data_IF_580325352962
#
_entry.id   IF_580325352962
#
_cell.length_a   1.000
_cell.length_b   1.000
_cell.length_c   1.000
_cell.angle_alpha   90.00
_cell.angle_beta   90.00
_cell.angle_gamma   90.00
#
_symmetry.space_group_name_H-M   'P 1'
#
loop_
_entity.id
_entity.type
_entity.pdbx_description
1 polymer ?
#
# COMPACT_ATOMS: atom_id res chain seq x y z
N UNK A 1 11.03 20.91 4.67
CA UNK A 1 10.93 20.66 3.41
C UNK A 1 12.15 19.89 3.48
N UNK A 2 12.50 18.75 3.79
CA UNK A 2 14.06 18.47 3.52
C UNK A 2 14.10 17.74 2.33
N UNK A 3 15.07 18.04 1.08
CA UNK A 3 15.47 17.20 0.05
C UNK A 3 16.94 16.58 0.80
N UNK A 4 16.36 15.60 0.71
CA UNK A 4 17.38 14.54 0.88
C UNK A 4 17.70 14.11 -0.30
N UNK A 5 18.61 14.74 -0.42
CA UNK A 5 19.94 14.41 -1.93
C UNK A 5 20.94 13.13 -1.78
N UNK A 6 20.73 12.40 -0.68
CA UNK A 6 21.27 11.22 -0.51
C UNK A 6 20.49 9.98 -0.92
N UNK A 7 20.35 8.73 -1.94
CA UNK A 7 19.68 7.57 -1.70
C UNK A 7 19.92 7.32 -0.10
N UNK A 8 18.53 7.04 0.63
CA UNK A 8 19.11 6.51 1.79
C UNK A 8 18.03 4.81 1.56
N UNK A 9 17.83 3.96 2.24
CA UNK A 9 17.40 2.64 2.32
C UNK A 9 16.11 2.26 3.30
N UNK A 10 15.19 2.45 2.29
CA UNK A 10 13.46 1.76 3.02
C UNK A 10 13.02 0.36 3.13
N UNK A 11 11.95 0.24 4.10
CA UNK A 11 11.31 -1.12 3.92
C UNK A 11 10.13 -1.04 2.91
N UNK A 12 10.28 -1.56 2.09
CA UNK A 12 8.95 -1.85 1.02
C UNK A 12 8.33 -2.92 1.53
N UNK A 13 6.79 -2.46 1.10
CA UNK A 13 5.83 -3.59 1.00
C UNK A 13 5.14 -3.32 -0.35
N UNK A 14 4.42 -4.36 -1.43
CA UNK A 14 3.53 -4.01 -2.46
C UNK A 14 2.54 -4.40 -1.89
N UNK A 15 1.52 -3.18 -1.89
CA UNK A 15 0.18 -3.23 -2.03
C UNK A 15 -0.34 -3.85 -3.71
N UNK A 16 -1.31 -4.86 -4.14
CA UNK A 16 -1.76 -4.64 -5.06
C UNK A 16 -3.11 -3.89 -5.57
N UNK A 17 -3.58 -3.86 -6.16
CA UNK A 17 -5.07 -2.88 -6.35
C UNK A 17 -6.06 -3.60 -5.62
N UNK A 18 -6.64 -4.25 -5.19
CA UNK A 18 -7.49 -4.52 -4.03
C UNK A 18 -7.19 -4.56 -2.86
N UNK A 19 -6.26 -4.04 -2.25
CA UNK A 19 -5.65 -3.53 -0.90
C UNK A 19 -4.88 -4.66 -0.19
N UNK A 20 -4.38 -5.56 -0.92
CA UNK A 20 -3.64 -6.72 -0.02
C UNK A 20 -2.12 -6.39 -0.39
N UNK A 21 -1.60 -7.05 0.62
CA UNK A 21 -0.10 -7.21 0.87
C UNK A 21 0.46 -8.31 0.13
N UNK A 22 1.62 -8.09 -0.21
CA UNK A 22 2.25 -9.37 -0.78
C UNK A 22 3.46 -9.56 0.65
N UNK A 23 3.45 -10.87 1.14
CA UNK A 23 3.53 -11.25 2.18
C UNK A 23 4.29 -12.50 2.25
N UNK A 24 5.30 -13.21 2.92
CA UNK A 24 5.63 -14.17 3.25
C UNK A 24 4.79 -15.51 4.00
N UNK A 25 4.21 -16.54 3.48
CA UNK A 25 3.92 -17.42 4.58
C UNK A 25 4.84 -18.58 5.10
N UNK A 26 5.28 -18.59 6.12
CA UNK A 26 6.37 -19.34 6.82
C UNK A 26 6.01 -20.89 6.65
N UNK A 27 5.16 -21.08 6.40
CA UNK A 27 4.16 -22.82 6.76
C UNK A 27 4.14 -22.86 5.31
N UNK A 28 3.88 -22.42 4.50
CA UNK A 28 4.01 -22.55 2.81
C UNK A 28 5.32 -22.93 2.27
N UNK A 29 6.49 -21.97 2.69
CA UNK A 29 7.30 -21.50 2.16
C UNK A 29 7.93 -20.75 0.99
N UNK A 30 6.75 -19.64 0.76
CA UNK A 30 6.12 -18.63 -0.51
C UNK A 30 5.43 -17.62 -0.28
N UNK A 31 5.82 -16.54 -1.19
CA UNK A 31 5.06 -15.38 -1.33
C UNK A 31 3.41 -15.93 -1.50
N UNK A 32 2.76 -15.21 -0.80
CA UNK A 32 0.87 -14.88 -0.89
C UNK A 32 0.58 -13.34 -0.64
N UNK A 33 -0.64 -13.21 -1.32
CA UNK A 33 -1.25 -12.01 -0.97
C UNK A 33 -2.18 -12.25 0.54
N UNK A 34 -2.26 -11.10 0.92
CA UNK A 34 -2.87 -11.49 2.37
C UNK A 34 -3.73 -9.66 2.89
N UNK A 35 -5.04 -9.58 2.82
CA UNK A 35 -5.86 -8.70 2.86
C UNK A 35 -5.35 -7.56 4.12
N UNK A 36 -4.63 -6.22 3.68
CA UNK A 36 -4.01 -5.36 4.46
C UNK A 36 -5.33 -5.21 5.36
N UNK A 37 -4.20 -5.74 7.14
CA UNK A 37 -5.17 -5.45 8.35
C UNK A 37 -4.52 -4.83 9.09
N UNK A 38 -3.87 -3.57 8.61
CA UNK A 38 -3.29 -2.54 9.73
C UNK A 38 -2.36 -3.06 9.94
N UNK A 39 -1.32 -4.32 10.21
CA UNK A 39 -0.27 -4.61 10.73
C UNK A 39 0.70 -5.11 9.51
N UNK A 40 2.02 -4.88 10.11
CA UNK A 40 3.24 -5.21 9.38
C UNK A 40 3.48 -6.19 8.90
N UNK A 41 4.11 -6.77 8.11
CA UNK A 41 3.85 -8.82 7.89
C UNK A 41 5.34 -8.86 7.08
N UNK A 42 5.92 -10.31 6.98
CA UNK A 42 6.87 -10.50 6.55
C UNK A 42 7.27 -10.44 5.07
N UNK A 43 8.41 -10.46 4.73
CA UNK A 43 8.40 -10.18 2.95
C UNK A 43 7.90 -9.07 2.75
N UNK A 44 9.20 -7.68 3.62
CA UNK A 44 9.22 -6.67 3.04
C UNK A 44 10.98 -6.70 2.07
N UNK A 45 11.38 -5.67 1.32
CA UNK A 45 12.03 -5.56 0.77
C UNK A 45 12.52 -4.38 0.78
N UNK A 46 14.47 -4.14 1.12
CA UNK A 46 15.26 -3.14 1.05
C UNK A 46 15.31 -2.57 0.05
N UNK A 47 14.94 -1.09 -0.11
CA UNK A 47 15.43 -0.70 -1.46
C UNK A 47 15.92 0.79 -1.18
N UNK A 48 16.77 1.18 -2.46
CA UNK A 48 16.73 2.96 -2.23
C UNK A 48 15.47 3.87 -2.74
N UNK A 49 15.31 4.40 -2.01
CA UNK A 49 14.24 5.67 -2.08
C UNK A 49 14.40 7.08 -2.69
N UNK A 50 14.07 7.65 -3.27
CA UNK A 50 13.08 7.21 -4.26
C UNK A 50 13.34 5.86 -5.08
N UNK A 51 12.71 5.20 -5.46
CA UNK A 51 12.61 3.84 -6.09
C UNK A 51 13.17 3.88 -7.72
N UNK A 52 14.31 3.30 -8.31
CA UNK A 52 15.32 3.20 -9.30
C UNK A 52 14.17 2.60 -10.37
N UNK A 53 14.56 3.18 -11.81
CA UNK A 53 13.73 2.27 -12.77
C UNK A 53 13.55 0.98 -12.43
N UNK A 54 14.91 0.38 -12.41
CA UNK A 54 15.11 -1.46 -11.88
C UNK A 54 16.11 -1.21 -11.19
N UNK A 55 15.43 -2.53 -10.26
CA UNK A 55 16.36 -3.34 -9.18
C UNK A 55 15.86 -4.54 -8.61
N UNK A 56 16.87 -5.63 -8.33
CA UNK A 56 16.85 -6.70 -7.94
C UNK A 56 16.41 -6.85 -6.47
N UNK A 57 15.79 -7.38 -6.34
CA UNK A 57 14.99 -7.62 -5.31
C UNK A 57 15.19 -8.36 -4.55
N UNK A 58 15.42 -8.40 -2.93
CA UNK A 58 15.84 -9.61 -2.15
C UNK A 58 14.72 -9.33 -0.97
N UNK A 59 13.83 -10.81 -0.51
CA UNK A 59 12.80 -10.26 1.16
C UNK A 59 13.16 -11.00 1.97
N UNK A 60 12.59 -9.75 2.73
CA UNK A 60 13.15 -10.19 4.74
C UNK A 60 12.14 -10.25 5.67
N UNK A 61 12.75 -10.30 6.47
CA UNK A 61 11.72 -10.96 7.25
C UNK A 61 11.62 -9.74 8.19
N UNK A 62 10.30 -9.36 9.40
CA UNK A 62 10.33 -7.65 10.40
C UNK A 62 11.74 -8.36 11.07
N UNK A 63 12.28 -9.31 11.90
CA UNK A 63 13.36 -9.54 12.21
C UNK A 63 14.86 -9.02 11.55
N UNK A 64 14.78 -8.82 10.38
CA UNK A 64 16.47 -8.60 9.54
C UNK A 64 16.80 -10.27 8.95
N UNK A 65 15.86 -11.36 8.89
CA UNK A 65 16.15 -12.53 8.31
C UNK A 65 16.02 -12.36 6.63
N UNK A 66 17.15 -12.94 5.93
CA UNK A 66 16.46 -12.89 4.60
C UNK A 66 15.80 -14.35 3.95
N UNK A 67 14.32 -14.16 3.63
CA UNK A 67 13.70 -15.19 3.08
C UNK A 67 14.41 -15.98 1.91
N UNK A 68 13.84 -17.23 1.98
CA UNK A 68 14.41 -18.08 0.76
C UNK A 68 13.28 -18.03 -0.18
N UNK A 69 13.35 -16.91 -0.87
CA UNK A 69 12.68 -16.17 -1.92
C UNK A 69 13.27 -16.15 -3.16
N UNK A 70 13.57 -16.87 -4.36
CA UNK A 70 14.09 -16.31 -5.34
C UNK A 70 13.87 -14.61 -5.70
N UNK A 71 15.06 -14.15 -6.32
CA UNK A 71 15.03 -12.59 -6.15
C UNK A 71 14.03 -12.31 -7.54
N UNK A 72 13.45 -11.44 -7.55
CA UNK A 72 12.51 -10.41 -8.49
C UNK A 72 13.12 -9.37 -9.09
N UNK A 73 13.04 -8.86 -10.35
CA UNK A 73 13.31 -7.44 -10.78
C UNK A 73 12.18 -7.22 -10.46
N UNK A 74 12.74 -5.75 -10.04
CA UNK A 74 11.29 -4.86 -10.04
C UNK A 74 11.72 -3.96 -11.06
N UNK A 75 10.12 -3.52 -11.48
CA UNK A 75 10.21 -2.84 -12.70
C UNK A 75 9.68 -1.04 -12.37
N UNK A 76 10.37 -0.08 -12.31
CA UNK A 76 9.24 1.20 -12.39
C UNK A 76 8.35 1.41 -13.62
N UNK A 77 7.16 1.58 -13.37
CA UNK A 77 6.32 2.01 -14.49
C UNK A 77 5.32 3.25 -13.75
N UNK A 78 4.16 3.82 -14.50
CA UNK A 78 3.61 4.83 -14.44
C UNK A 78 3.27 4.99 -13.17
N UNK A 79 3.19 6.16 -12.56
CA UNK A 79 2.04 6.47 -11.00
C UNK A 79 2.93 5.67 -10.17
N UNK A 80 4.02 5.52 -10.33
CA UNK A 80 4.81 4.64 -8.79
C UNK A 80 4.56 3.95 -8.74
N UNK A 81 4.08 2.92 -9.76
CA UNK A 81 3.61 1.51 -9.43
C UNK A 81 4.88 0.88 -9.80
N UNK A 82 5.01 -0.68 -9.72
CA UNK A 82 5.56 -1.39 -10.32
C UNK A 82 5.20 -3.02 -11.18
N UNK A 83 5.88 -3.54 -11.24
CA UNK A 83 5.86 -4.51 -12.15
C UNK A 83 6.97 -5.78 -11.53
N UNK A 84 6.67 -6.68 -10.92
CA UNK A 84 7.73 -7.77 -10.41
C UNK A 84 8.26 -8.80 -11.18
N UNK A 85 9.24 -9.00 -12.31
CA UNK A 85 9.58 -9.47 -12.99
C UNK A 85 11.02 -10.95 -12.48
N UNK A 86 10.31 -12.74 -13.03
CA UNK A 86 11.19 -13.34 -12.32
C UNK A 86 12.48 -13.29 -13.23
N UNK A 87 13.85 -13.44 -12.14
CA UNK A 87 15.14 -12.98 -12.92
C UNK A 87 15.44 -14.29 -13.96
N UNK A 88 15.49 -13.62 -15.39
CA UNK A 88 15.93 -14.41 -16.71
C UNK A 88 14.66 -14.75 -17.14
N UNK A 89 13.49 -14.67 -16.86
CA UNK A 89 11.95 -15.13 -17.93
C UNK A 89 11.34 -13.38 -17.91
N UNK A 90 10.89 -14.20 -19.05
CA UNK A 90 9.73 -12.74 -19.66
C UNK A 90 8.53 -12.58 -18.39
N UNK A 91 8.20 -13.90 -17.41
CA UNK A 91 7.03 -13.33 -16.71
C UNK A 91 7.45 -12.32 -15.80
N UNK A 92 5.90 -12.17 -15.33
CA UNK A 92 5.44 -11.32 -14.45
C UNK A 92 4.77 -12.05 -13.45
N UNK A 93 5.18 -11.33 -11.73
CA UNK A 93 4.22 -11.89 -10.74
C UNK A 93 3.12 -11.29 -11.20
N UNK A 94 1.94 -12.33 -10.90
CA UNK A 94 0.48 -11.85 -10.83
C UNK A 94 -0.22 -12.40 -9.95
N UNK A 95 -1.57 -11.63 -9.39
CA UNK A 95 -2.46 -12.26 -8.26
C UNK A 95 -3.65 -12.84 -8.85
N UNK A 96 -3.85 -13.58 -8.39
CA UNK A 96 -5.73 -13.82 -8.63
C UNK A 96 -6.66 -13.62 -7.43
N UNK A 97 -7.09 -12.79 -8.25
CA UNK A 97 -8.51 -12.52 -7.41
C UNK A 97 -9.71 -13.05 -6.42
N UNK A 98 -9.34 -14.35 -6.89
CA UNK A 98 -10.16 -15.34 -5.75
C UNK A 98 -8.87 -15.69 -4.74
N UNK A 99 -7.97 -15.52 -4.69
CA UNK A 99 -7.51 -16.87 -3.73
C UNK A 99 -6.41 -15.78 -3.34
N UNK A 100 -5.59 -16.20 -2.16
CA UNK A 100 -4.11 -15.87 -1.50
C UNK A 100 -2.59 -16.11 -3.07
N UNK A 101 -3.01 -16.56 -3.59
CA UNK A 101 -1.95 -16.99 -4.85
C UNK A 101 -1.58 -16.01 -5.27
N UNK A 102 -0.04 -16.16 -5.83
CA UNK A 102 0.49 -15.57 -6.46
C UNK A 102 0.97 -16.74 -7.96
N UNK A 103 0.95 -16.10 -8.73
CA UNK A 103 1.39 -16.66 -9.92
C UNK A 103 2.26 -15.60 -10.71
N UNK A 104 2.73 -16.33 -12.04
CA UNK A 104 3.44 -16.18 -13.14
C UNK A 104 2.54 -15.71 -14.53
N UNK A 105 2.77 -14.43 -15.31
CA UNK A 105 1.94 -14.70 -16.85
C UNK A 105 3.12 -13.38 -17.37
N UNK A 106 2.93 -13.61 -18.64
CA UNK A 106 3.43 -12.91 -19.54
C UNK A 106 3.03 -11.83 -20.50
N UNK A 107 1.81 -11.52 -19.53
CA UNK A 107 1.12 -10.24 -19.79
C UNK A 107 1.45 -9.31 -18.31
N UNK A 108 0.83 -7.78 -18.66
CA UNK A 108 0.61 -6.79 -17.94
C UNK A 108 -0.25 -6.36 -17.98
N UNK A 109 -1.07 -6.42 -16.95
CA UNK A 109 -2.63 -5.80 -16.88
C UNK A 109 -2.29 -5.07 -15.55
N UNK A 110 -3.85 -4.82 -15.22
CA UNK A 110 -4.04 -4.20 -13.20
C UNK A 110 -3.60 -5.43 -12.58
N UNK A 111 -3.07 -6.32 -12.93
CA UNK A 111 -3.50 -7.44 -11.83
C UNK A 111 -1.81 -8.18 -11.70
N UNK A 112 -0.89 -7.34 -12.43
CA UNK A 112 0.76 -8.00 -12.21
C UNK A 112 1.27 -6.09 -12.07
N UNK A 113 0.48 -5.25 -11.40
CA UNK A 113 1.06 -4.03 -11.03
C UNK A 113 0.93 -4.23 -9.47
N UNK A 114 1.79 -3.61 -8.82
CA UNK A 114 2.06 -3.40 -7.67
C UNK A 114 2.45 -1.99 -7.22
N UNK A 115 1.74 -1.33 -6.23
CA UNK A 115 2.32 -0.11 -5.19
C UNK A 115 2.96 0.11 -4.21
N UNK A 116 4.47 0.15 -4.49
CA UNK A 116 5.46 0.39 -3.49
C UNK A 116 5.03 0.44 -2.39
N UNK A 117 4.89 0.49 -0.82
CA UNK A 117 4.19 1.36 0.29
C UNK A 117 5.87 1.39 1.52
N UNK A 118 5.93 2.47 1.88
CA UNK A 118 6.55 2.68 2.83
C UNK A 118 5.82 2.26 4.02
N UNK A 119 6.61 1.95 5.33
CA UNK A 119 6.06 1.81 6.34
C UNK A 119 5.13 2.96 7.09
N UNK A 120 5.69 3.79 6.77
CA UNK A 120 4.47 5.64 6.86
C UNK A 120 3.33 5.28 6.49
N UNK A 121 3.49 5.06 5.01
CA UNK A 121 2.11 5.14 3.90
C UNK A 121 1.66 3.60 4.59
N UNK A 122 1.74 2.98 5.21
CA UNK A 122 0.76 1.60 5.62
C UNK A 122 0.24 2.33 6.89
N UNK A 123 1.16 2.85 7.93
CA UNK A 123 0.64 3.66 8.86
C UNK A 123 -0.55 4.46 8.48
N UNK A 124 -0.45 5.12 7.81
CA UNK A 124 -1.27 5.80 7.38
C UNK A 124 -2.65 5.49 6.58
N UNK A 125 -2.34 4.11 6.11
CA UNK A 125 -3.20 3.63 5.51
C UNK A 125 -4.16 2.67 6.52
N UNK A 126 -3.54 2.03 8.03
CA UNK A 126 -4.22 1.66 8.73
C UNK A 126 -5.00 2.55 9.54
N UNK A 127 -4.30 3.81 10.09
CA UNK A 127 -5.23 5.15 10.87
C UNK A 127 -6.27 5.14 9.71
N UNK A 128 -6.36 5.28 8.39
CA UNK A 128 -7.94 5.94 8.01
C UNK A 128 -8.88 4.13 7.59
N UNK A 129 -8.02 3.31 7.97
CA UNK A 129 -9.01 1.81 7.80
C UNK A 129 -9.63 1.37 8.64
N UNK A 130 -8.50 1.51 9.93
CA UNK A 130 -9.18 0.95 10.82
C UNK A 130 -9.99 1.56 12.64
N UNK A 131 -11.07 0.92 12.61
CA UNK A 131 -11.90 1.72 13.50
C UNK A 131 -11.25 1.70 14.92
N UNK A 132 -10.37 0.79 15.50
CA UNK A 132 -9.77 1.03 16.56
C UNK A 132 -8.59 1.82 16.24
N UNK A 133 -8.40 2.56 15.78
CA UNK A 133 -6.71 3.39 15.40
C UNK A 133 -7.95 4.59 15.43
N UNK A 134 -8.82 4.92 14.65
CA UNK A 134 -8.81 6.32 14.60
C UNK A 134 -10.79 6.71 14.61
N UNK A 135 -10.97 7.61 14.33
CA UNK A 135 -12.33 7.87 14.16
C UNK A 135 -12.30 9.16 13.05
N UNK A 136 -13.06 9.13 11.59
CA UNK A 136 -13.21 9.84 10.93
C UNK A 136 -14.48 10.47 10.22
N UNK A 137 -14.50 12.17 10.35
CA UNK A 137 -15.79 13.16 10.42
C UNK A 137 -15.29 13.89 8.87
N UNK A 138 -16.09 13.95 8.19
CA UNK A 138 -16.01 14.80 7.31
C UNK A 138 -15.88 16.32 7.48
N UNK A 139 -14.84 17.30 7.19
CA UNK A 139 -14.49 18.18 7.90
C UNK A 139 -15.52 19.01 7.65
N UNK A 140 -16.07 19.37 6.97
CA UNK A 140 -17.03 20.29 6.81
C UNK A 140 -18.81 19.90 7.76
N UNK A 141 -18.82 19.05 7.61
CA UNK A 141 -20.42 18.86 8.53
C UNK A 141 -20.14 17.69 9.59
N UNK A 142 -19.32 17.52 9.85
CA UNK A 142 -18.73 17.06 11.59
C UNK A 142 -19.32 15.65 11.10
N UNK A 143 -19.65 15.31 10.58
CA UNK A 143 -20.69 14.03 10.35
C UNK A 143 -19.84 12.91 10.02
N UNK A 144 -20.08 12.00 10.74
CA UNK A 144 -18.99 10.65 10.55
C UNK A 144 -19.75 9.43 9.65
N UNK A 145 -18.00 9.32 8.67
CA UNK A 145 -18.29 8.96 7.33
C UNK A 145 -17.95 7.37 7.51
N UNK A 146 -17.29 7.00 8.19
CA UNK A 146 -16.69 5.13 8.74
C UNK A 146 -15.35 5.59 8.14
N UNK A 147 -15.05 4.13 7.68
CA UNK A 147 -13.63 4.40 7.37
C UNK A 147 -13.20 3.75 5.67
N UNK A 148 -11.82 3.69 5.25
CA UNK A 148 -11.43 3.93 4.04
C UNK A 148 -11.56 1.94 3.98
N UNK A 149 -12.52 1.92 3.21
CA UNK A 149 -12.76 0.19 2.75
C UNK A 149 -11.87 0.36 1.05
N UNK A 150 -11.44 -0.69 0.58
CA UNK A 150 -10.98 -1.29 -0.75
C UNK A 150 -11.93 -1.27 -1.24
N UNK A 151 -12.44 -1.24 -2.45
CA UNK A 151 -13.59 -1.55 -3.62
C UNK A 151 -13.18 -2.61 -4.16
N UNK A 152 -14.63 -3.99 -4.19
CA UNK A 152 -14.01 -5.30 -4.85
C UNK A 152 -13.84 -5.37 -6.18
N UNK A 153 -13.41 -6.25 -6.62
CA UNK A 153 -12.87 -6.54 -7.72
C UNK A 153 -14.17 -6.51 -8.70
N UNK A 154 -15.22 -6.36 -8.65
CA UNK A 154 -16.74 -6.12 -9.52
C UNK A 154 -17.14 -4.74 -9.77
N UNK A 155 -16.31 -3.83 -9.10
CA UNK A 155 -16.45 -2.46 -9.48
C UNK A 155 -15.09 -1.99 -10.49
N UNK A 156 -14.29 -2.97 -11.15
CA UNK A 156 -13.00 -2.54 -12.25
C UNK A 156 -12.48 -1.03 -11.65
N UNK A 157 -12.01 -0.90 -10.54
CA UNK A 157 -11.46 0.53 -10.31
C UNK A 157 -10.19 0.18 -9.07
N UNK A 158 -9.04 0.15 -10.26
CA UNK A 158 -7.69 -0.99 -8.96
C UNK A 158 -7.28 0.41 -8.40
N UNK A 159 -7.36 0.45 -7.05
CA UNK A 159 -6.53 1.02 -6.42
C UNK A 159 -7.25 2.23 -5.17
N UNK A 160 -8.45 1.85 -5.97
CA UNK A 160 -9.65 2.69 -5.02
C UNK A 160 -10.15 2.00 -4.18
N UNK A 161 -10.93 2.86 -2.67
CA UNK A 161 -11.20 2.71 -1.73
C UNK A 161 -12.41 3.63 -1.67
N UNK A 162 -13.44 3.69 -0.51
CA UNK A 162 -14.42 4.51 -0.34
C UNK A 162 -13.86 5.18 1.37
N UNK A 163 -14.17 6.44 1.59
CA UNK A 163 -14.73 6.62 2.97
C UNK A 163 -15.82 7.40 2.38
N UNK A 164 -17.00 7.07 3.03
CA UNK A 164 -18.48 7.68 3.73
C UNK A 164 -18.49 7.57 1.65
N UNK A 165 -19.05 9.06 1.04
CA UNK A 165 -19.51 8.50 -0.17
C UNK A 165 -18.68 8.96 -1.43
N UNK A 166 -17.53 9.17 -0.52
CA UNK A 166 -16.51 9.37 -1.83
C UNK A 166 -15.49 8.44 -1.97
N UNK A 167 -14.63 8.21 -3.68
CA UNK A 167 -14.43 6.99 -4.04
C UNK A 167 -12.77 8.05 -3.86
N UNK A 168 -11.92 7.49 -3.25
CA UNK A 168 -10.53 7.75 -3.07
C UNK A 168 -9.17 6.91 -3.89
N UNK A 169 -8.47 7.06 -4.72
CA UNK A 169 -7.74 6.48 -5.44
C UNK A 169 -5.85 6.95 -4.30
N UNK A 170 -5.68 5.45 -3.91
CA UNK A 170 -4.44 5.78 -2.97
C UNK A 170 -3.15 6.36 -3.80
N UNK A 171 -3.30 5.46 -5.03
CA UNK A 171 -1.72 6.27 -5.96
C UNK A 171 -2.13 7.78 -5.79
N UNK A 172 -2.88 7.94 -6.09
CA UNK A 172 -3.23 9.73 -6.04
C UNK A 172 -2.87 10.37 -4.38
N UNK A 173 -2.77 9.80 -3.62
CA UNK A 173 -2.97 10.38 -2.06
C UNK A 173 -1.56 9.53 -1.24
N UNK A 174 -0.29 9.11 -1.57
CA UNK A 174 0.93 8.33 -1.04
C UNK A 174 0.89 9.71 -0.15
N UNK A 175 1.12 10.99 -0.63
CA UNK A 175 1.68 12.15 -0.25
C UNK A 175 0.66 12.77 1.38
N UNK A 176 -0.09 12.84 1.31
CA UNK A 176 -1.21 12.62 2.18
C UNK A 176 -1.22 11.20 3.58
N UNK A 177 -1.61 10.22 2.91
CA UNK A 177 -0.94 8.82 3.99
C UNK A 177 0.12 8.61 4.37
N UNK A 178 1.10 9.05 4.02
CA UNK A 178 2.82 9.34 4.34
C UNK A 178 2.57 10.52 5.38
N UNK A 179 1.74 11.25 5.63
CA UNK A 179 1.92 12.55 6.42
C UNK A 179 0.74 12.02 7.71
N UNK A 180 0.25 10.96 7.78
CA UNK A 180 -0.15 10.90 8.79
C UNK A 180 0.57 10.25 9.51
N UNK A 181 1.34 9.52 9.32
CA UNK A 181 2.86 8.42 10.12
C UNK A 181 2.72 9.17 11.65
N UNK A 182 2.71 10.30 11.18
CA UNK A 182 3.31 11.07 12.69
C UNK A 182 2.42 11.84 13.43
N UNK A 183 1.03 11.45 12.95
CA UNK A 183 0.05 11.70 14.12
C UNK A 183 0.14 10.99 15.56
N UNK A 184 0.04 11.76 17.07
CA UNK A 184 0.02 10.72 18.12
C UNK A 184 -1.29 10.70 18.39
N UNK A 185 -1.36 9.49 19.65
CA UNK A 185 -2.47 9.06 20.01
C UNK A 185 -3.18 10.55 20.64
N UNK A 186 -4.46 10.31 20.66
CA UNK A 186 -5.16 11.69 21.36
C UNK A 186 -5.53 12.64 20.43
N UNK A 187 -4.46 12.70 19.05
CA UNK A 187 -4.38 13.72 18.11
C UNK A 187 -5.41 14.11 17.41
N UNK A 188 -5.92 15.03 17.05
CA UNK A 188 -6.55 15.17 15.71
C UNK A 188 -6.24 15.81 14.77
N UNK A 189 -6.07 15.50 13.37
CA UNK A 189 -5.22 15.67 12.05
C UNK A 189 -6.46 15.77 10.82
N UNK A 190 -6.76 16.91 10.52
CA UNK A 190 -7.79 16.82 8.90
C UNK A 190 -6.61 16.50 7.82
N UNK A 191 -7.02 15.63 7.12
CA UNK A 191 -5.89 15.16 5.57
C UNK A 191 -7.57 15.80 4.82
N UNK A 192 -6.36 15.74 3.46
CA UNK A 192 -7.05 16.44 2.05
C UNK A 192 -6.70 15.07 1.22
N UNK A 193 -7.96 14.30 1.06
CA UNK A 193 -8.18 13.16 -0.38
C UNK A 193 -8.32 13.64 -1.85
N UNK A 194 -7.52 13.46 -2.57
CA UNK A 194 -8.03 13.46 -4.00
C UNK A 194 -9.26 12.22 -4.46
N UNK A 195 -9.84 12.18 -4.99
CA UNK A 195 -11.09 11.57 -5.38
C UNK A 195 -10.57 10.83 -6.81
N UNK A 196 -11.49 9.63 -6.96
CA UNK A 196 -11.07 9.35 -8.42
C UNK A 196 -11.92 10.00 -9.51
N UNK A 197 -13.29 10.24 -9.59
CA UNK A 197 -14.01 10.59 -10.43
C UNK A 197 -13.27 11.83 -10.98
N UNK A 198 -13.52 12.85 -10.06
CA UNK A 198 -13.71 14.23 -10.34
C UNK A 198 -12.51 15.20 -10.37
N UNK A 199 -11.09 14.28 -9.55
CA UNK A 199 -9.98 14.89 -8.79
C UNK A 199 -10.27 15.98 -8.06
N UNK A 200 -11.58 16.38 -7.48
CA UNK A 200 -12.04 16.85 -6.49
C UNK A 200 -11.58 16.69 -5.07
N UNK A 201 -11.47 17.59 -3.91
CA UNK A 201 -10.62 17.48 -2.91
C UNK A 201 -11.41 17.28 -1.72
N UNK A 202 -11.83 16.47 -1.25
CA UNK A 202 -12.35 15.96 0.06
C UNK A 202 -11.34 16.15 1.44
N UNK A 203 -12.04 16.65 2.54
CA UNK A 203 -11.20 17.28 3.56
C UNK A 203 -11.82 15.83 4.68
N UNK A 204 -11.15 14.93 5.85
CA UNK A 204 -11.63 14.40 6.73
C UNK A 204 -10.41 14.99 8.03
N UNK A 205 -11.47 14.98 8.72
CA UNK A 205 -11.47 15.17 10.66
C UNK A 205 -10.66 13.42 10.73
N UNK A 206 -9.79 13.40 10.95
CA UNK A 206 -9.31 12.36 11.88
C UNK A 206 -8.88 12.67 13.29
N UNK A 207 -9.90 11.79 14.62
CA UNK A 207 -9.60 11.68 15.76
C UNK A 207 -8.27 10.17 15.83
N UNK A 208 -7.42 10.56 16.04
CA UNK A 208 -6.77 9.41 16.49
C UNK A 208 -6.80 8.44 17.55
N UNK A 209 -7.26 7.34 18.00
CA UNK A 209 -7.06 6.22 19.21
C UNK A 209 -6.57 5.78 19.54
N UNK A 210 -5.73 5.32 18.60
CA UNK A 210 -4.32 4.31 19.15
C UNK A 210 -3.54 4.54 17.14
N UNK A 211 -1.97 4.30 17.80
CA UNK A 211 -1.00 4.62 17.17
C UNK A 211 -0.40 3.43 16.56
N UNK A 212 -0.79 1.93 17.09
CA UNK A 212 -0.33 0.79 16.94
C UNK A 212 -0.76 0.02 15.36
N UNK A 213 0.59 -0.48 15.05
CA UNK A 213 1.09 -0.81 13.58
C UNK A 213 0.86 -2.59 14.12
#
# INVERSE_FOLDING_TARGET
MMQHSSPFFERLWFLDCFGHIISYAPSQGRLIRTPFQGTLTNGFVPSPFPIPLEAELTWWTLYGEQLPIEPLIMKKIRRGLVKLQKKGAQEFLSINPRSDDLGFVNAVNAWEQFLPVTEQILQGLSLISDPDMSTICEATSAQHVGHFSFLPPSENKPGCGRIGDHIINIYNNLSSLSALSSIQEGEMRTISLTNDEDNAISHFTLSCRSVKP
#
